data_IF_976183448107
#
_entry.id   IF_976183448107
#
_cell.length_a   1.000
_cell.length_b   1.000
_cell.length_c   1.000
_cell.angle_alpha   90.00
_cell.angle_beta   90.00
_cell.angle_gamma   90.00
#
_symmetry.space_group_name_H-M   'P 1'
#
loop_
_entity.id
_entity.type
_entity.pdbx_description
1 polymer ?
#
# COMPACT_ATOMS: atom_id res chain seq x y z
N UNK A 1 4.45 0.18 16.90
CA UNK A 1 3.88 0.34 15.68
C UNK A 1 3.80 2.24 15.07
N UNK A 2 4.18 2.05 13.66
CA UNK A 2 4.73 3.49 13.42
C UNK A 2 3.80 4.87 13.63
N UNK A 3 2.04 4.32 13.91
CA UNK A 3 1.44 5.34 14.06
C UNK A 3 1.28 5.33 15.97
N UNK A 4 1.97 4.81 16.93
CA UNK A 4 2.28 4.55 18.51
C UNK A 4 3.27 4.87 18.94
N UNK A 5 4.50 4.66 18.38
CA UNK A 5 5.84 4.54 19.04
C UNK A 5 6.21 4.77 17.73
N UNK A 6 7.64 6.33 18.28
CA UNK A 6 8.41 6.33 17.13
C UNK A 6 9.91 5.32 16.57
N UNK A 7 9.83 4.03 17.26
CA UNK A 7 11.37 3.16 17.55
C UNK A 7 11.09 2.65 15.95
N UNK A 8 9.98 2.69 14.86
CA UNK A 8 9.75 2.11 13.54
C UNK A 8 10.43 3.14 12.67
N UNK A 9 10.61 4.23 12.79
CA UNK A 9 11.18 5.28 12.06
C UNK A 9 12.53 5.20 12.10
N UNK A 10 12.66 5.05 13.55
CA UNK A 10 14.47 5.31 13.84
C UNK A 10 15.22 3.96 13.31
N UNK A 11 14.57 2.65 13.71
CA UNK A 11 14.98 1.23 13.02
C UNK A 11 14.96 1.14 11.65
N UNK A 12 13.63 2.35 10.74
CA UNK A 12 14.15 2.33 9.51
C UNK A 12 15.07 2.68 8.46
N UNK A 13 15.81 4.00 9.13
CA UNK A 13 16.89 4.40 9.01
C UNK A 13 18.12 3.93 8.58
N UNK A 14 18.18 2.55 9.44
CA UNK A 14 19.59 1.85 10.02
C UNK A 14 19.42 0.45 8.90
N UNK A 15 17.86 0.07 8.66
CA UNK A 15 17.73 -0.77 7.83
C UNK A 15 17.85 -1.02 6.47
N UNK A 16 18.40 -2.16 5.71
CA UNK A 16 18.61 -2.17 4.15
C UNK A 16 17.31 -2.13 4.05
N UNK A 17 16.06 -2.92 4.37
CA UNK A 17 15.01 -2.64 3.81
C UNK A 17 13.63 -2.62 4.96
N UNK A 18 12.54 -2.36 4.61
CA UNK A 18 11.21 -1.96 5.33
C UNK A 18 10.42 -3.46 4.80
N UNK A 19 9.62 -3.63 5.52
CA UNK A 19 8.01 -4.01 5.17
C UNK A 19 7.04 -3.34 5.37
N UNK A 20 6.20 -2.41 4.99
CA UNK A 20 4.95 -1.98 5.58
C UNK A 20 3.86 -3.01 5.60
N UNK A 21 3.45 -3.69 7.01
CA UNK A 21 2.21 -4.62 7.31
C UNK A 21 0.94 -3.44 7.44
N UNK A 22 -0.22 -3.42 6.80
CA UNK A 22 -1.37 -3.32 7.31
C UNK A 22 -2.79 -3.93 7.60
N UNK A 23 -3.63 -3.86 8.66
CA UNK A 23 -4.81 -4.98 8.58
C UNK A 23 -5.94 -4.07 7.58
N UNK A 24 -6.40 -4.81 7.21
CA UNK A 24 -7.78 -5.07 6.13
C UNK A 24 -8.94 -4.96 6.79
N UNK A 25 -9.83 -3.68 6.59
CA UNK A 25 -10.71 -3.32 7.33
C UNK A 25 -10.98 -2.43 8.51
N UNK A 26 -9.50 -2.54 9.31
CA UNK A 26 -9.48 -2.16 10.57
C UNK A 26 -8.20 -0.74 10.86
N UNK A 27 -7.33 -0.43 9.41
CA UNK A 27 -6.68 0.35 9.29
C UNK A 27 -7.49 0.96 8.33
N UNK A 28 -7.53 2.37 8.89
CA UNK A 28 -8.27 3.55 8.36
C UNK A 28 -7.22 3.79 7.19
N UNK A 29 -7.50 4.17 5.36
CA UNK A 29 -6.65 4.36 4.77
C UNK A 29 -5.65 5.42 4.58
N UNK A 30 -6.32 6.93 5.55
CA UNK A 30 -5.85 7.91 5.94
C UNK A 30 -4.42 7.75 7.09
N UNK A 31 -4.55 7.30 7.80
CA UNK A 31 -3.68 6.63 8.99
C UNK A 31 -2.94 5.43 8.15
N UNK A 32 -2.76 5.10 7.14
CA UNK A 32 -2.17 4.13 6.78
C UNK A 32 -1.72 5.10 5.45
N UNK A 33 -1.78 6.22 4.89
CA UNK A 33 -1.07 7.08 4.18
C UNK A 33 -0.50 7.72 5.18
N UNK A 34 -0.49 8.78 6.04
CA UNK A 34 -0.04 9.29 7.16
C UNK A 34 1.23 8.13 7.54
N UNK A 35 1.38 7.16 7.47
CA UNK A 35 2.45 6.06 8.37
C UNK A 35 3.67 6.03 7.10
N UNK A 36 2.68 5.97 5.97
CA UNK A 36 3.65 6.13 4.52
C UNK A 36 4.32 7.30 4.51
N UNK A 37 3.66 8.53 4.83
CA UNK A 37 4.41 9.68 4.38
C UNK A 37 5.81 10.47 5.70
N UNK A 38 5.11 9.82 6.83
CA UNK A 38 6.53 9.78 7.97
C UNK A 38 7.29 8.42 7.38
N UNK A 39 7.57 7.41 7.02
CA UNK A 39 8.24 6.58 6.70
C UNK A 39 8.90 7.35 5.56
N UNK A 40 8.56 7.85 4.86
CA UNK A 40 9.29 8.71 3.52
C UNK A 40 10.13 10.28 4.21
N UNK A 41 9.80 10.93 5.23
CA UNK A 41 10.14 11.70 5.98
C UNK A 41 11.59 11.17 6.44
N UNK A 42 11.51 10.47 6.83
CA UNK A 42 12.61 8.99 7.75
C UNK A 42 14.06 8.56 5.90
N UNK A 43 13.20 8.69 4.93
CA UNK A 43 13.81 8.18 3.96
C UNK A 43 14.14 6.25 4.03
N UNK A 44 13.00 5.79 4.74
CA UNK A 44 12.91 4.33 4.84
C UNK A 44 12.71 3.70 3.68
N UNK A 45 13.62 2.81 3.68
CA UNK A 45 13.51 1.77 2.37
C UNK A 45 12.48 0.80 2.11
N UNK A 46 11.48 1.64 2.08
CA UNK A 46 10.08 0.68 1.95
C UNK A 46 10.13 -0.66 0.45
N UNK A 47 10.65 -1.28 0.49
CA UNK A 47 10.59 -2.67 -0.67
C UNK A 47 9.12 -3.32 -1.28
N UNK A 48 7.81 -2.92 -0.17
CA UNK A 48 6.77 -3.61 0.00
C UNK A 48 5.47 -3.28 1.25
N UNK A 49 4.82 -3.48 0.59
CA UNK A 49 3.39 -3.51 1.74
C UNK A 49 3.10 -5.10 1.47
N UNK A 50 2.16 -5.62 2.66
CA UNK A 50 1.34 -7.09 2.97
C UNK A 50 0.39 -6.28 3.45
N UNK A 51 -0.97 -6.78 3.45
CA UNK A 51 -2.36 -6.81 3.62
C UNK A 51 -2.45 -7.57 4.10
N UNK A 52 -2.76 -7.42 5.59
CA UNK A 52 -3.16 -8.68 6.43
C UNK A 52 -4.34 -8.98 6.98
N UNK A 53 -5.23 -9.66 7.68
CA UNK A 53 -6.55 -9.86 8.45
C UNK A 53 -7.20 -10.22 7.05
N UNK A 54 -7.15 -10.85 6.10
CA UNK A 54 -8.28 -10.46 4.84
C UNK A 54 -8.90 -12.04 5.18
N UNK A 55 -10.36 -11.55 5.57
CA UNK A 55 -11.50 -12.50 5.76
C UNK A 55 -11.36 -13.58 4.89
N UNK A 56 -11.26 -15.02 5.17
CA UNK A 56 -11.23 -15.98 4.48
C UNK A 56 -12.51 -16.83 5.10
N UNK A 57 -13.58 -16.27 4.39
CA UNK A 57 -14.88 -17.18 4.29
C UNK A 57 -14.77 -17.46 2.47
N UNK A 58 -15.26 -18.68 2.16
CA UNK A 58 -14.68 -18.93 0.87
C UNK A 58 -15.61 -18.13 -0.06
N UNK A 59 -16.33 -17.61 -0.13
CA UNK A 59 -17.31 -16.57 -1.09
C UNK A 59 -16.18 -15.01 -1.00
N UNK A 60 -15.96 -14.40 0.08
CA UNK A 60 -15.50 -13.47 0.39
C UNK A 60 -14.24 -13.25 -0.09
N UNK A 61 -13.35 -14.62 0.08
CA UNK A 61 -11.88 -14.44 -0.84
C UNK A 61 -11.90 -14.24 -2.50
N UNK A 62 -12.83 -14.88 -3.46
CA UNK A 62 -12.74 -15.19 -4.45
C UNK A 62 -13.92 -13.81 -4.72
N UNK A 63 -14.82 -13.02 -4.60
CA UNK A 63 -15.20 -11.63 -4.39
C UNK A 63 -14.20 -10.50 -4.22
N UNK A 64 -13.37 -10.94 -3.57
CA UNK A 64 -12.03 -9.88 -3.21
C UNK A 64 -11.02 -9.87 -4.46
N UNK A 65 -10.81 -11.03 -4.64
CA UNK A 65 -9.39 -10.89 -5.27
C UNK A 65 -10.32 -10.83 -6.85
N UNK A 66 -11.41 -11.05 -7.50
CA UNK A 66 -12.12 -10.63 -8.42
C UNK A 66 -12.15 -9.14 -8.23
N UNK A 67 -12.49 -8.35 -7.36
CA UNK A 67 -12.74 -7.09 -6.92
C UNK A 67 -10.98 -6.27 -7.13
N UNK A 68 -10.48 -6.96 -6.88
CA UNK A 68 -9.06 -6.35 -6.86
C UNK A 68 -8.60 -6.39 -8.25
N UNK A 69 -8.35 -7.68 -8.99
CA UNK A 69 -7.94 -8.22 -9.93
C UNK A 69 -8.51 -6.86 -11.34
N UNK A 70 -10.02 -6.58 -11.12
CA UNK A 70 -10.78 -5.42 -11.86
C UNK A 70 -10.50 -4.08 -11.58
N UNK A 71 -10.01 -3.92 -10.46
CA UNK A 71 -9.89 -2.66 -9.88
C UNK A 71 -8.43 -2.40 -10.89
N UNK A 72 -7.33 -3.51 -10.55
CA UNK A 72 -5.75 -3.37 -11.31
C UNK A 72 -5.82 -2.48 -12.77
N UNK A 73 -6.52 -3.80 -13.11
CA UNK A 73 -6.64 -4.01 -14.71
C UNK A 73 -7.69 -2.18 -15.08
N UNK A 74 -8.26 -1.79 -14.39
CA UNK A 74 -8.59 -0.56 -14.72
C UNK A 74 -8.02 0.71 -14.48
N UNK A 75 -7.27 0.74 -13.38
CA UNK A 75 -5.41 1.35 -12.67
C UNK A 75 -4.85 1.53 -14.24
N UNK A 76 -4.60 0.65 -14.55
CA UNK A 76 -3.52 -0.06 -15.49
C UNK A 76 -4.03 0.72 -16.98
N UNK A 77 -5.03 0.49 -17.25
CA UNK A 77 -5.99 1.33 -18.71
C UNK A 77 -5.99 2.55 -18.46
N UNK A 78 -6.40 3.52 -17.53
CA UNK A 78 -6.12 4.57 -17.07
C UNK A 78 -4.52 5.29 -17.15
N UNK A 79 -3.55 4.50 -16.84
CA UNK A 79 -2.44 5.27 -16.44
C UNK A 79 -1.57 4.77 -18.58
N UNK A 80 -2.32 4.03 -19.15
CA UNK A 80 -1.61 3.74 -20.64
C UNK A 80 -2.58 4.81 -21.05
N UNK A 81 -3.40 5.16 -20.76
CA UNK A 81 -4.32 6.45 -21.53
C UNK A 81 -3.63 7.52 -21.17
N UNK A 82 -3.49 8.12 -19.96
CA UNK A 82 -2.43 9.62 -20.25
C UNK A 82 -1.21 9.55 -20.40
N UNK A 83 -0.59 8.42 -20.59
CA UNK A 83 0.19 8.50 -21.22
C UNK A 83 0.68 8.91 -22.80
N UNK A 84 -0.40 7.53 -23.47
CA UNK A 84 -0.78 8.47 -24.91
C UNK A 84 -1.13 9.48 -24.89
N UNK A 85 -1.83 10.41 -24.07
CA UNK A 85 -1.83 12.03 -24.44
C UNK A 85 -0.75 12.76 -24.29
N UNK A 86 0.36 12.43 -22.96
CA UNK A 86 2.14 13.34 -23.04
C UNK A 86 2.13 12.79 -24.25
N UNK A 87 2.43 12.17 -25.24
CA UNK A 87 3.26 11.65 -26.34
C UNK A 87 2.64 12.45 -27.13
N UNK A 88 1.37 12.93 -27.46
CA UNK A 88 0.60 14.30 -28.46
C UNK A 88 0.86 15.10 -28.65
N UNK A 89 1.45 15.81 -26.73
CA UNK A 89 1.47 16.95 -27.27
C UNK A 89 3.18 17.42 -27.52
#
# INVERSE_FOLDING_TARGET
PIGLVTDSAVLSTISDALIYVTAIGQTKIDMAKSAKELLDQVDANVIGAVLNKIPVDGRSYYQYSSTLFDKYYRIEEDRSKRRRRSDRA
#
